data_IF_620054296588
#
_entry.id   IF_620054296588
#
_cell.length_a   1.000
_cell.length_b   1.000
_cell.length_c   1.000
_cell.angle_alpha   90.00
_cell.angle_beta   90.00
_cell.angle_gamma   90.00
#
_symmetry.space_group_name_H-M   'P 1'
#
loop_
_entity.id
_entity.type
_entity.pdbx_description
1 polymer ?
#
# COMPACT_ATOMS: atom_id res chain seq x y z
N UNK A 1 12.30 -11.44 10.16
CA UNK A 1 11.90 -10.14 9.37
C UNK A 1 12.70 -10.72 8.08
N UNK A 2 11.58 -10.45 6.97
CA UNK A 2 12.25 -9.95 5.29
C UNK A 2 13.37 -9.31 5.27
N UNK A 3 14.27 -9.83 4.49
CA UNK A 3 15.53 -8.70 4.74
C UNK A 3 15.23 -7.57 3.87
N UNK A 4 15.69 -6.81 3.96
CA UNK A 4 15.32 -5.08 3.43
C UNK A 4 15.34 -5.12 1.49
N UNK A 5 16.54 -6.12 1.34
CA UNK A 5 17.18 -5.92 0.26
C UNK A 5 15.65 -7.20 -0.65
N UNK A 6 15.43 -8.27 -0.18
CA UNK A 6 13.98 -8.48 -0.50
C UNK A 6 12.48 -7.65 -0.57
N UNK A 7 12.75 -6.97 0.64
CA UNK A 7 11.88 -5.88 0.51
C UNK A 7 11.43 -4.79 -0.62
N UNK A 8 12.92 -3.86 -0.88
CA UNK A 8 13.08 -3.63 -2.19
C UNK A 8 12.81 -4.04 -3.61
N UNK A 9 13.21 -5.02 -3.46
CA UNK A 9 12.52 -5.87 -4.64
C UNK A 9 11.32 -6.49 -5.10
N UNK A 10 10.63 -6.64 -3.76
CA UNK A 10 9.23 -6.91 -4.14
C UNK A 10 8.70 -5.07 -4.25
N UNK A 11 9.01 -4.05 -3.17
CA UNK A 11 8.80 -2.40 -3.72
C UNK A 11 9.14 -1.95 -5.65
N UNK A 12 10.08 -2.72 -5.87
CA UNK A 12 10.32 -2.45 -7.36
C UNK A 12 9.62 -2.95 -8.62
N UNK A 13 9.24 -4.38 -8.35
CA UNK A 13 8.34 -5.33 -8.90
C UNK A 13 6.97 -4.89 -8.91
N UNK A 14 6.40 -4.56 -7.64
CA UNK A 14 5.04 -3.96 -7.65
C UNK A 14 4.90 -2.53 -8.17
N UNK A 15 5.69 -1.43 -8.79
CA UNK A 15 6.09 -0.29 -9.23
C UNK A 15 6.22 -0.62 -10.84
N UNK A 16 7.00 -2.27 -11.00
CA UNK A 16 6.64 -2.42 -12.94
C UNK A 16 4.81 -3.15 -13.05
N UNK A 17 4.52 -3.86 -12.25
CA UNK A 17 3.57 -4.05 -11.90
C UNK A 17 2.23 -2.89 -12.46
N UNK A 18 2.60 -1.93 -11.72
CA UNK A 18 1.34 -0.58 -11.49
C UNK A 18 1.63 -0.09 -12.59
N UNK A 19 3.05 -0.15 -13.44
CA UNK A 19 3.30 0.72 -14.55
C UNK A 19 2.77 -0.11 -15.91
N UNK A 20 2.33 -1.32 -15.82
CA UNK A 20 2.18 -2.02 -16.78
C UNK A 20 0.41 -2.17 -16.98
N UNK A 21 -0.02 -1.72 -15.69
CA UNK A 21 -1.32 -1.79 -15.62
C UNK A 21 -1.59 -0.14 -15.97
N UNK A 22 -1.11 0.68 -15.37
CA UNK A 22 -1.42 1.93 -16.12
C UNK A 22 -0.98 2.24 -17.37
N UNK A 23 -0.22 1.39 -18.61
CA UNK A 23 0.35 1.53 -19.75
C UNK A 23 -1.20 1.21 -20.64
N UNK A 24 -1.70 -0.17 -19.94
CA UNK A 24 -2.76 -0.74 -20.24
C UNK A 24 -4.21 0.08 -20.10
N UNK A 25 -4.00 1.42 -19.71
CA UNK A 25 -5.60 2.26 -19.24
C UNK A 25 -5.87 1.23 -18.24
N UNK A 26 -5.88 1.06 -17.07
CA UNK A 26 -6.06 0.00 -16.35
C UNK A 26 -5.59 0.48 -14.67
N UNK A 27 -6.88 1.25 -13.45
CA UNK A 27 -6.50 1.87 -12.48
C UNK A 27 -6.77 0.43 -11.56
N UNK A 28 -6.00 0.03 -10.86
CA UNK A 28 -6.04 -1.23 -9.63
C UNK A 28 -7.44 -0.62 -9.14
N UNK A 29 -7.46 0.44 -7.93
CA UNK A 29 -8.44 1.33 -6.93
C UNK A 29 -8.39 0.37 -5.91
N UNK A 30 -7.61 -0.67 -5.75
CA UNK A 30 -7.28 -1.68 -4.84
C UNK A 30 -6.20 -1.91 -3.94
N UNK A 31 -5.53 -1.04 -4.24
CA UNK A 31 -3.53 -1.19 -3.88
C UNK A 31 -3.53 -1.62 -2.23
N UNK A 32 -3.47 -2.34 -1.34
CA UNK A 32 -3.15 -2.52 -0.44
C UNK A 32 -1.92 -3.97 -0.06
N UNK A 33 -1.61 -4.32 1.33
CA UNK A 33 -1.00 -5.13 1.33
C UNK A 33 -1.40 -6.07 1.54
N UNK A 34 -2.74 -6.35 1.99
CA UNK A 34 -3.46 -7.93 1.81
C UNK A 34 -3.65 -8.19 0.11
N UNK A 35 -3.92 -7.28 -0.52
CA UNK A 35 -3.53 -7.82 -2.36
C UNK A 35 -1.98 -8.00 -2.86
N UNK A 36 -0.81 -7.68 -1.62
CA UNK A 36 0.79 -8.11 -2.16
C UNK A 36 0.62 -9.82 -1.69
N UNK A 37 0.81 -10.18 -2.56
CA UNK A 37 1.65 -11.45 -1.88
C UNK A 37 2.94 -11.94 -2.80
N UNK A 38 3.80 -12.60 -1.61
CA UNK A 38 5.00 -12.96 -1.93
C UNK A 38 4.87 -14.47 -2.35
N UNK A 39 5.42 -14.82 -3.67
CA UNK A 39 5.80 -16.29 -4.65
C UNK A 39 5.85 -17.54 -3.52
N UNK A 40 5.35 -18.46 -4.08
CA UNK A 40 6.05 -19.59 -3.61
C UNK A 40 6.31 -20.45 -4.36
N UNK A 41 7.32 -21.60 -4.05
CA UNK A 41 7.89 -22.73 -4.85
C UNK A 41 6.60 -23.45 -5.19
N UNK A 42 6.44 -23.67 -6.56
CA UNK A 42 5.49 -24.96 -6.88
C UNK A 42 5.38 -25.87 -6.23
N UNK A 43 4.19 -26.28 -5.64
CA UNK A 43 4.16 -27.43 -4.95
C UNK A 43 2.71 -28.13 -5.73
N UNK A 44 2.23 -27.77 -6.58
CA UNK A 44 0.91 -28.77 -7.49
C UNK A 44 1.00 -29.66 -7.89
N UNK A 45 2.17 -30.28 -8.33
CA UNK A 45 2.95 -31.43 -8.53
C UNK A 45 3.56 -32.47 -7.53
N UNK A 46 3.32 -32.05 -5.98
CA UNK A 46 2.93 -32.91 -4.94
C UNK A 46 2.04 -33.56 -5.11
N UNK A 47 2.27 -34.68 -4.34
CA UNK A 47 1.10 -35.69 -4.07
C UNK A 47 0.60 -35.35 -2.60
N UNK A 48 -0.76 -35.37 -2.15
CA UNK A 48 -1.53 -35.09 -0.89
C UNK A 48 -0.50 -35.19 0.42
N UNK A 49 0.20 -36.41 0.25
CA UNK A 49 0.62 -36.88 1.39
C UNK A 49 2.17 -35.61 1.62
N UNK A 50 2.54 -35.33 0.66
CA UNK A 50 3.87 -34.68 0.61
C UNK A 50 3.73 -33.42 1.28
N UNK A 51 2.35 -32.45 0.46
CA UNK A 51 1.78 -31.54 1.17
C UNK A 51 1.89 -31.65 2.29
N UNK A 52 1.05 -32.46 2.78
CA UNK A 52 0.94 -32.31 4.21
C UNK A 52 2.13 -32.56 5.37
N UNK A 53 3.15 -33.14 4.95
CA UNK A 53 4.58 -33.17 5.29
C UNK A 53 5.30 -31.74 5.13
N UNK A 54 5.00 -31.43 4.36
CA UNK A 54 5.85 -29.92 3.98
C UNK A 54 4.72 -28.85 4.68
N UNK A 55 3.60 -28.65 4.64
CA UNK A 55 2.44 -27.19 4.87
C UNK A 55 1.88 -27.51 6.53
N UNK A 56 1.83 -29.16 6.79
CA UNK A 56 1.11 -29.65 8.20
C UNK A 56 -0.21 -30.06 7.66
N UNK A 57 -1.02 -31.00 8.13
CA UNK A 57 -2.63 -31.22 8.24
C UNK A 57 -3.38 -29.52 8.10
N UNK A 58 -4.82 -29.90 7.14
CA UNK A 58 -5.68 -28.18 7.46
C UNK A 58 -5.91 -28.87 9.16
N UNK A 59 -5.50 -27.59 10.04
CA UNK A 59 -6.52 -27.32 11.67
C UNK A 59 -7.94 -26.99 11.06
N UNK A 60 -9.04 -27.76 11.55
CA UNK A 60 -10.07 -27.82 10.96
C UNK A 60 -11.04 -27.41 12.42
N UNK A 61 -11.99 -26.68 12.17
CA UNK A 61 -13.20 -26.29 13.80
C UNK A 61 -14.80 -26.67 12.57
N UNK A 62 -15.68 -27.53 13.35
CA UNK A 62 -16.74 -27.40 13.15
C UNK A 62 -17.54 -26.14 13.14
N UNK A 63 -18.43 -25.22 12.57
CA UNK A 63 -18.84 -23.95 12.45
C UNK A 63 -19.70 -23.92 13.79
N UNK A 64 -19.43 -23.98 14.77
CA UNK A 64 -20.38 -23.68 16.01
C UNK A 64 -21.92 -22.88 15.85
N UNK A 65 -22.60 -23.07 16.10
CA UNK A 65 -24.04 -22.70 16.32
C UNK A 65 -24.76 -21.95 14.81
N UNK A 66 -24.70 -22.61 14.14
CA UNK A 66 -25.19 -22.61 12.85
C UNK A 66 -26.19 -23.56 12.50
N UNK A 67 -27.63 -23.79 12.47
CA UNK A 67 -28.23 -24.28 11.70
C UNK A 67 -27.91 -24.52 9.53
N UNK A 68 -26.74 -24.80 9.76
CA UNK A 68 -26.40 -24.70 7.84
C UNK A 68 -27.52 -26.63 7.56
N UNK A 69 -27.75 -26.20 6.20
CA UNK A 69 -28.79 -27.48 5.32
C UNK A 69 -27.61 -28.52 5.22
N UNK A 70 -26.26 -27.83 5.23
CA UNK A 70 -24.85 -28.96 4.93
C UNK A 70 -23.88 -28.64 6.44
N UNK A 71 -23.37 -29.23 7.25
CA UNK A 71 -22.14 -28.95 7.94
C UNK A 71 -21.10 -28.17 7.59
N UNK A 72 -20.93 -26.71 8.10
CA UNK A 72 -19.35 -26.44 7.09
C UNK A 72 -18.53 -26.42 8.29
N UNK A 73 -17.14 -26.26 8.18
CA UNK A 73 -15.80 -26.29 8.84
C UNK A 73 -15.29 -24.96 8.32
N UNK A 74 -14.47 -24.28 9.92
CA UNK A 74 -13.75 -23.07 9.50
C UNK A 74 -12.33 -23.91 9.14
N UNK A 75 -11.41 -23.25 8.57
CA UNK A 75 -9.96 -23.90 8.31
C UNK A 75 -9.20 -22.75 8.72
N UNK A 76 -8.20 -23.09 9.41
CA UNK A 76 -7.42 -22.01 9.86
C UNK A 76 -6.47 -21.68 8.84
N UNK A 77 -6.15 -20.75 8.70
CA UNK A 77 -4.56 -20.27 8.02
C UNK A 77 -3.46 -21.27 8.12
N UNK A 78 -2.99 -21.69 6.95
CA UNK A 78 -1.87 -22.09 6.87
C UNK A 78 -0.85 -21.14 7.36
N UNK A 79 0.05 -21.65 7.62
CA UNK A 79 1.37 -21.00 8.28
C UNK A 79 2.77 -21.50 7.19
N UNK A 80 2.81 -20.70 6.23
CA UNK A 80 3.58 -21.16 5.06
C UNK A 80 5.47 -21.22 5.74
N UNK A 81 5.82 -22.66 5.33
CA UNK A 81 7.38 -22.09 5.69
C UNK A 81 8.22 -21.17 4.46
N UNK A 82 9.29 -20.35 5.38
CA UNK A 82 10.30 -19.48 4.93
C UNK A 82 11.02 -19.75 3.81
N UNK A 83 11.06 -21.12 3.81
CA UNK A 83 12.09 -21.82 2.37
C UNK A 83 11.27 -21.67 0.88
N UNK A 84 9.82 -22.13 1.38
CA UNK A 84 9.00 -21.79 0.18
C UNK A 84 8.97 -20.74 -0.40
N UNK A 85 9.10 -19.83 0.69
CA UNK A 85 8.99 -18.47 -0.33
C UNK A 85 10.01 -17.96 -1.30
N UNK A 86 9.52 -17.53 -2.54
CA UNK A 86 10.30 -16.91 -3.49
C UNK A 86 10.61 -15.60 -3.52
N UNK A 87 11.23 -14.83 -4.14
CA UNK A 87 11.47 -13.05 -4.19
C UNK A 87 10.66 -12.83 -4.91
N UNK A 88 9.97 -13.54 -6.19
CA UNK A 88 8.91 -13.08 -6.74
C UNK A 88 7.70 -12.45 -6.04
N UNK A 89 7.14 -11.45 -6.50
CA UNK A 89 6.24 -10.50 -6.19
C UNK A 89 4.57 -9.74 -6.90
N UNK A 90 3.58 -10.63 -6.08
CA UNK A 90 2.16 -10.38 -7.18
C UNK A 90 1.69 -9.44 -6.49
N UNK A 91 1.07 -8.44 -7.50
CA UNK A 91 -0.23 -8.22 -7.02
C UNK A 91 -1.48 -8.68 -7.84
N UNK A 92 -2.49 -8.85 -6.52
CA UNK A 92 -3.42 -9.72 -6.94
C UNK A 92 -4.97 -8.50 -6.38
N UNK A 93 -6.13 -9.38 -6.88
CA UNK A 93 -7.66 -8.56 -6.68
C UNK A 93 -8.12 -7.81 -7.84
N UNK A 94 -8.45 -8.01 -8.77
CA UNK A 94 -8.60 -6.93 -9.55
C UNK A 94 -10.19 -6.75 -9.26
N UNK A 95 -10.86 -7.05 -7.98
CA UNK A 95 -12.64 -6.73 -8.43
C UNK A 95 -12.83 -5.80 -8.25
N UNK A 96 -11.89 -4.47 -8.03
CA UNK A 96 -11.97 -2.58 -7.81
C UNK A 96 -11.45 -2.96 -9.76
N UNK A 97 -11.06 -3.47 -10.23
CA UNK A 97 -10.04 -2.49 -11.36
C UNK A 97 -10.83 -1.90 -12.37
N UNK A 98 -10.80 -1.12 -13.18
CA UNK A 98 -11.31 -0.09 -14.15
C UNK A 98 -10.58 0.39 -15.46
N UNK A 99 -11.31 0.28 -16.47
CA UNK A 99 -10.38 0.92 -17.57
C UNK A 99 -10.91 2.52 -17.40
N UNK A 100 -9.55 3.30 -17.78
CA UNK A 100 -9.81 4.58 -18.27
C UNK A 100 -11.23 5.02 -19.41
N UNK A 101 -12.46 5.33 -18.91
CA UNK A 101 -13.48 5.88 -19.85
C UNK A 101 -14.65 5.07 -19.58
N UNK A 102 -14.18 4.00 -18.64
CA UNK A 102 -15.73 3.10 -18.35
C UNK A 102 -16.97 4.23 -17.80
N UNK A 103 -17.74 4.53 -18.20
CA UNK A 103 -19.02 5.29 -17.50
C UNK A 103 -19.27 4.96 -15.66
N UNK A 104 -19.15 3.36 -15.85
CA UNK A 104 -19.75 3.25 -14.43
C UNK A 104 -18.50 3.06 -13.85
N UNK A 105 -18.17 4.02 -12.42
CA UNK A 105 -17.33 3.60 -11.29
C UNK A 105 -17.89 2.90 -10.13
N UNK A 106 -17.52 1.57 -10.17
CA UNK A 106 -17.96 0.69 -8.84
C UNK A 106 -17.73 1.65 -7.62
N UNK A 107 -18.76 1.49 -6.87
CA UNK A 107 -18.05 1.73 -5.42
C UNK A 107 -17.21 0.95 -4.82
N UNK A 108 -16.23 1.65 -4.53
CA UNK A 108 -15.33 0.65 -3.70
C UNK A 108 -13.64 1.36 -3.59
N UNK A 109 -13.07 1.82 -2.52
CA UNK A 109 -11.56 2.20 -1.79
C UNK A 109 -11.16 1.04 -1.35
N UNK A 110 -9.60 1.03 -1.32
CA UNK A 110 -8.80 0.57 -0.42
C UNK A 110 -8.80 0.83 0.98
N UNK A 111 -8.57 -0.08 1.89
CA UNK A 111 -8.40 0.52 2.94
C UNK A 111 -7.92 1.65 3.76
N UNK A 112 -8.34 2.56 4.67
CA UNK A 112 -8.24 3.88 4.53
C UNK A 112 -7.46 4.51 4.09
N UNK A 113 -5.88 4.13 4.86
CA UNK A 113 -4.58 3.99 5.19
C UNK A 113 -3.68 3.73 3.67
N UNK A 114 -4.41 3.22 2.51
CA UNK A 114 -3.80 3.19 1.45
C UNK A 114 -4.84 3.79 0.21
N UNK A 115 -5.52 4.71 1.26
CA UNK A 115 -7.11 5.65 -0.16
C UNK A 115 -6.30 6.75 -0.22
N UNK A 116 -6.15 7.29 -1.46
CA UNK A 116 -5.55 8.69 -1.59
C UNK A 116 -6.39 9.86 -1.12
N UNK A 117 -5.75 10.77 -0.58
CA UNK A 117 -7.02 11.93 0.14
C UNK A 117 -7.85 12.67 -1.28
N UNK A 118 -7.31 12.41 -2.30
CA UNK A 118 -7.99 12.75 -3.38
C UNK A 118 -9.78 12.20 -3.69
N UNK A 119 -9.16 10.41 -3.48
CA UNK A 119 -10.38 9.78 -3.14
C UNK A 119 -11.31 9.97 -2.07
N UNK A 120 -10.51 10.19 -1.21
CA UNK A 120 -11.91 10.40 0.16
C UNK A 120 -12.45 11.94 -0.08
N UNK A 121 -11.96 12.91 -1.01
CA UNK A 121 -12.61 13.88 -1.01
C UNK A 121 -13.89 14.64 -2.98
N UNK A 122 -14.29 13.34 -3.07
CA UNK A 122 -15.45 13.17 -3.82
C UNK A 122 -14.63 13.43 -4.93
N UNK A 123 -13.56 12.93 -5.20
CA UNK A 123 -12.63 13.19 -6.85
C UNK A 123 -12.71 11.39 -7.28
N UNK A 124 -12.81 11.58 -8.64
CA UNK A 124 -13.00 10.28 -9.60
C UNK A 124 -11.45 9.88 -9.31
N UNK A 125 -11.28 8.14 -9.10
CA UNK A 125 -10.27 7.45 -9.59
C UNK A 125 -9.26 7.73 -10.50
N UNK A 126 -8.18 8.15 -10.61
CA UNK A 126 -7.07 8.16 -11.78
C UNK A 126 -6.41 7.57 -11.20
N UNK A 127 -5.23 7.41 -12.35
CA UNK A 127 -3.43 6.94 -11.95
C UNK A 127 -3.06 7.16 -10.43
N UNK A 128 -2.97 8.40 -10.63
CA UNK A 128 -2.51 9.00 -9.02
C UNK A 128 -3.05 8.02 -8.29
N UNK A 129 -4.16 7.54 -7.74
CA UNK A 129 -4.90 6.87 -6.54
C UNK A 129 -4.47 5.81 -6.40
N UNK A 130 -4.17 5.02 -7.40
CA UNK A 130 -2.72 3.65 -7.68
C UNK A 130 -1.57 4.17 -6.68
N UNK A 131 -0.78 5.28 -7.56
CA UNK A 131 0.37 5.73 -6.84
C UNK A 131 0.21 6.40 -5.26
N UNK A 132 -0.71 6.94 -5.39
CA UNK A 132 -0.54 6.95 -3.54
C UNK A 132 -0.60 5.51 -3.07
N UNK A 133 -1.67 4.98 -3.09
CA UNK A 133 -1.83 3.49 -2.64
C UNK A 133 -0.23 2.31 -2.72
N UNK A 134 -0.07 3.00 -3.70
CA UNK A 134 1.56 1.92 -3.33
C UNK A 134 2.84 2.81 -3.08
N UNK A 135 2.53 3.71 -3.26
CA UNK A 135 3.60 5.06 -1.75
C UNK A 135 3.37 4.24 -0.24
N UNK A 136 2.17 4.18 -0.29
CA UNK A 136 1.97 3.39 1.47
C UNK A 136 1.98 2.35 1.61
N UNK A 137 1.85 1.28 0.58
CA UNK A 137 2.97 0.08 0.24
C UNK A 137 4.17 -0.12 0.77
N UNK A 138 4.72 0.92 -0.15
CA UNK A 138 6.38 0.99 0.10
C UNK A 138 7.10 1.56 1.32
N UNK A 139 5.84 2.65 1.79
CA UNK A 139 6.17 2.54 3.07
C UNK A 139 6.10 1.51 4.33
N UNK A 140 5.16 1.02 4.41
CA UNK A 140 5.30 -0.54 4.45
C UNK A 140 6.23 -1.86 4.37
N UNK A 141 6.94 -1.76 2.96
CA UNK A 141 7.75 -2.60 2.91
C UNK A 141 9.47 -1.80 3.76
N UNK A 142 9.69 -0.85 3.41
CA UNK A 142 11.01 0.00 3.86
C UNK A 142 10.75 0.07 5.61
N UNK A 143 9.58 0.78 6.13
CA UNK A 143 9.73 1.24 7.23
C UNK A 143 9.34 0.17 8.29
N UNK A 144 8.43 -0.93 7.61
CA UNK A 144 7.47 -1.69 8.87
C UNK A 144 6.25 -1.04 9.30
N UNK A 145 6.03 0.16 9.01
CA UNK A 145 4.88 1.32 9.96
C UNK A 145 4.16 2.20 8.42
N UNK A 146 2.98 1.75 9.03
CA UNK A 146 1.82 2.94 8.03
C UNK A 146 2.80 4.21 7.93
N UNK A 147 2.54 5.03 6.85
CA UNK A 147 3.04 6.41 6.84
C UNK A 147 2.72 7.37 7.64
N UNK A 148 1.21 7.28 7.50
CA UNK A 148 0.06 8.24 8.38
C UNK A 148 -0.15 7.38 9.60
N UNK A 149 -0.50 8.12 11.06
CA UNK A 149 -1.23 7.31 12.24
C UNK A 149 -2.89 7.42 12.12
N UNK A 150 -3.39 6.32 12.44
CA UNK A 150 -4.89 6.22 12.16
C UNK A 150 -5.37 6.37 13.70
N UNK A 151 -4.97 6.83 14.88
CA UNK A 151 -5.53 7.03 16.31
C UNK A 151 -5.70 8.08 16.63
N UNK A 152 -5.63 9.14 15.62
CA UNK A 152 -5.51 10.53 15.90
C UNK A 152 -7.49 10.78 15.62
N UNK A 153 -7.61 12.05 16.70
CA UNK A 153 -8.87 12.63 16.17
C UNK A 153 -9.21 13.14 14.74
N UNK A 154 -10.25 12.31 13.76
CA UNK A 154 -10.23 12.17 12.31
C UNK A 154 -9.19 11.43 11.35
N UNK A 155 -8.80 10.48 12.67
CA UNK A 155 -8.09 9.24 11.57
C UNK A 155 -7.05 9.29 10.72
N UNK A 156 -7.26 8.78 9.94
CA UNK A 156 -5.88 9.03 8.98
C UNK A 156 -5.49 10.18 8.40
N UNK A 157 -6.28 11.15 7.81
CA UNK A 157 -6.34 12.28 7.43
C UNK A 157 -5.84 13.24 8.23
N UNK A 158 -6.84 13.32 9.21
CA UNK A 158 -5.07 13.77 10.55
C UNK A 158 -4.24 13.62 10.08
N UNK A 159 -3.79 12.22 10.35
CA UNK A 159 -2.09 11.43 10.30
C UNK A 159 -1.62 12.29 9.08
N UNK A 160 -2.30 12.30 7.65
CA UNK A 160 -1.56 13.01 6.77
C UNK A 160 -1.52 14.72 6.81
N UNK A 161 -2.19 15.27 7.37
CA UNK A 161 -2.24 16.74 7.75
C UNK A 161 -1.35 16.97 9.04
N UNK A 162 -0.99 16.21 9.94
CA UNK A 162 -0.04 16.42 10.80
C UNK A 162 1.44 16.33 10.04
N UNK A 163 1.75 15.12 9.16
CA UNK A 163 2.72 14.75 8.26
C UNK A 163 3.14 15.52 7.06
N UNK A 164 2.15 15.98 6.33
CA UNK A 164 2.14 17.04 5.31
C UNK A 164 1.79 18.29 5.41
N UNK A 165 1.13 18.62 6.11
CA UNK A 165 0.62 19.76 6.32
C UNK A 165 -1.03 20.05 5.76
N UNK A 166 -1.74 21.22 5.07
CA UNK A 166 -2.64 21.35 5.69
C UNK A 166 -3.24 20.70 3.79
N UNK A 167 -4.59 20.25 3.86
CA UNK A 167 -4.93 19.79 2.86
C UNK A 167 -5.61 20.95 1.80
N UNK A 168 -5.54 20.62 0.93
CA UNK A 168 -6.26 21.47 -0.60
C UNK A 168 -7.77 22.95 0.36
N UNK A 169 -7.81 23.87 0.47
CA UNK A 169 -8.67 24.72 0.62
C UNK A 169 -10.03 24.06 0.02
N UNK A 170 -9.94 24.42 -1.19
CA UNK A 170 -11.00 24.26 -1.91
C UNK A 170 -11.65 22.52 -1.99
N UNK A 171 -11.10 21.60 -1.35
CA UNK A 171 -11.68 20.38 -0.82
C UNK A 171 -12.30 20.65 0.32
N UNK A 172 -12.64 22.19 1.45
CA UNK A 172 -13.01 21.34 2.23
C UNK A 172 -14.89 21.39 1.71
N UNK A 173 -15.40 20.55 3.07
CA UNK A 173 -16.96 20.16 2.46
C UNK A 173 -16.61 19.24 1.50
N UNK A 174 -15.51 18.37 0.71
CA UNK A 174 -16.03 17.30 -0.02
C UNK A 174 -15.35 15.78 0.41
N UNK A 175 -14.98 16.09 1.97
CA UNK A 175 -14.76 14.65 2.67
C UNK A 175 -15.74 13.38 2.40
N UNK A 176 -15.58 12.51 2.12
CA UNK A 176 -16.67 11.65 2.03
C UNK A 176 -17.11 11.09 3.12
N UNK A 177 -17.10 10.97 4.50
CA UNK A 177 -17.10 9.94 5.67
C UNK A 177 -17.33 10.56 6.61
N UNK A 178 -18.13 10.00 7.34
CA UNK A 178 -18.57 10.56 8.61
C UNK A 178 -16.99 11.51 9.58
N UNK A 179 -16.99 12.55 10.57
CA UNK A 179 -15.82 12.91 11.16
C UNK A 179 -15.07 13.88 10.64
N UNK A 180 -15.17 14.14 9.57
CA UNK A 180 -14.50 15.59 8.91
C UNK A 180 -14.00 16.24 9.72
N UNK A 181 -12.86 17.12 9.84
CA UNK A 181 -12.20 18.35 10.35
C UNK A 181 -12.22 19.53 9.96
N UNK A 182 -12.65 20.55 10.12
CA UNK A 182 -12.51 21.95 9.51
C UNK A 182 -10.83 22.28 9.55
N UNK A 183 -10.07 22.02 10.64
CA UNK A 183 -8.65 21.86 10.31
C UNK A 183 -8.20 21.79 9.55
N UNK A 184 -8.43 20.61 9.13
CA UNK A 184 -7.60 20.05 7.41
C UNK A 184 -7.41 20.74 6.87
N UNK A 185 -8.14 21.40 6.50
CA UNK A 185 -7.93 22.65 5.43
C UNK A 185 -7.23 24.05 5.80
N UNK A 186 -6.99 24.33 7.42
CA UNK A 186 -6.49 25.48 7.61
C UNK A 186 -5.02 25.83 7.28
N UNK A 187 -4.81 26.86 6.06
CA UNK A 187 -3.64 27.18 5.39
C UNK A 187 -2.88 27.62 6.65
N UNK A 188 -2.88 28.16 7.54
CA UNK A 188 -1.90 28.27 8.77
C UNK A 188 -1.24 27.57 8.96
N UNK A 189 -1.85 26.29 9.06
CA UNK A 189 -1.17 25.07 9.77
C UNK A 189 0.10 24.88 9.03
N UNK A 190 1.52 23.73 9.59
CA UNK A 190 2.62 23.33 9.09
C UNK A 190 2.88 21.78 8.99
N UNK A 191 3.46 21.50 8.24
CA UNK A 191 3.60 19.55 9.27
C UNK A 191 4.41 20.01 10.02
N UNK A 192 4.03 19.11 11.05
CA UNK A 192 4.94 18.78 12.54
C UNK A 192 6.14 18.32 12.67
N UNK A 193 6.61 19.27 12.88
CA UNK A 193 8.56 18.41 12.67
C UNK A 193 8.95 17.14 13.11
N UNK A 194 8.46 17.09 14.34
CA UNK A 194 8.04 15.81 14.99
C UNK A 194 7.89 14.66 14.31
N UNK A 195 6.69 14.62 13.27
CA UNK A 195 5.90 13.86 12.89
C UNK A 195 5.84 13.88 11.42
N UNK A 196 7.04 14.23 10.75
CA UNK A 196 7.08 14.85 9.35
C UNK A 196 7.70 13.40 9.08
N UNK A 197 7.73 13.21 7.33
CA UNK A 197 8.29 11.75 6.44
C UNK A 197 10.07 11.88 7.23
N UNK A 198 10.65 12.96 7.19
CA UNK A 198 12.05 13.27 7.62
C UNK A 198 12.07 12.75 8.90
N UNK A 199 11.61 13.08 10.14
CA UNK A 199 11.31 12.46 11.64
C UNK A 199 10.99 10.90 11.61
N UNK A 200 10.08 10.54 10.75
CA UNK A 200 9.24 9.09 10.85
C UNK A 200 10.33 8.44 10.44
N UNK A 201 11.04 8.69 8.81
CA UNK A 201 12.23 7.87 8.24
C UNK A 201 13.70 7.53 9.43
N UNK A 202 13.86 8.47 9.82
CA UNK A 202 15.14 8.92 10.84
C UNK A 202 14.60 7.60 12.01
N UNK A 203 13.20 7.73 12.85
CA UNK A 203 12.68 7.35 13.51
C UNK A 203 12.51 5.32 13.42
N UNK A 204 12.00 5.34 12.17
CA UNK A 204 11.72 3.60 11.80
C UNK A 204 13.24 3.15 11.15
N UNK A 205 13.94 3.76 10.37
CA UNK A 205 15.54 3.75 10.07
C UNK A 205 16.42 3.94 10.39
N UNK A 206 16.51 3.68 11.81
CA UNK A 206 17.82 4.43 13.04
C UNK A 206 18.88 3.71 11.83
N UNK A 207 18.84 2.75 11.35
CA UNK A 207 19.91 1.83 10.85
C UNK A 207 20.49 2.12 8.86
N UNK A 208 19.63 3.32 8.67
CA UNK A 208 19.74 3.85 7.24
C UNK A 208 21.02 4.66 7.60
N UNK A 209 21.79 5.06 6.40
CA UNK A 209 22.61 6.19 6.30
C UNK A 209 22.01 7.55 5.86
N UNK A 210 22.12 8.69 5.75
CA UNK A 210 21.76 9.76 5.92
C UNK A 210 21.54 9.82 4.27
N UNK A 211 22.16 9.33 3.21
CA UNK A 211 21.79 9.19 2.07
C UNK A 211 21.01 8.33 1.65
N UNK A 212 21.03 7.25 2.22
CA UNK A 212 19.99 6.55 1.57
C UNK A 212 18.25 6.85 2.30
N UNK A 213 18.07 7.56 3.49
CA UNK A 213 17.16 8.45 3.89
C UNK A 213 16.59 9.74 3.79
N UNK A 214 17.59 9.88 2.50
CA UNK A 214 17.42 11.57 1.71
C UNK A 214 16.40 10.90 0.53
N UNK A 215 17.19 9.78 -0.04
CA UNK A 215 16.38 9.22 -1.34
C UNK A 215 14.91 8.99 -1.00
N UNK A 216 14.93 8.58 0.29
CA UNK A 216 13.43 7.60 0.43
C UNK A 216 12.83 8.86 0.47
N UNK A 217 12.92 9.97 1.79
CA UNK A 217 12.19 11.14 1.54
C UNK A 217 12.21 11.85 0.36
N UNK A 218 12.75 11.60 -0.72
CA UNK A 218 12.59 12.33 -1.93
C UNK A 218 11.47 11.92 -3.17
N UNK A 219 11.62 10.30 -2.83
CA UNK A 219 10.33 9.72 -3.16
C UNK A 219 9.46 9.86 -2.79
N UNK A 220 9.25 9.73 -1.51
CA UNK A 220 7.83 9.49 -0.38
C UNK A 220 7.50 11.10 -0.75
N UNK A 221 8.03 12.17 -0.66
CA UNK A 221 7.53 13.89 -0.77
C UNK A 221 7.03 14.23 -2.45
N UNK A 222 7.76 13.03 -3.26
CA UNK A 222 6.81 13.16 -4.72
C UNK A 222 5.77 12.62 -4.84
N UNK A 223 5.52 11.86 -4.18
CA UNK A 223 4.34 10.60 -4.39
C UNK A 223 3.14 11.33 -3.17
N UNK A 224 3.61 11.56 -2.18
CA UNK A 224 2.55 11.76 -1.02
C UNK A 224 2.18 13.72 -1.42
N UNK A 225 1.84 13.88 -2.50
CA UNK A 225 1.85 15.08 -2.40
C UNK A 225 0.07 15.13 -2.65
N UNK A 226 -1.56 16.56 -2.12
CA UNK A 226 -2.39 15.69 -2.54
C UNK A 226 -3.37 15.95 -3.75
N UNK A 227 -2.51 16.83 -4.67
CA UNK A 227 -3.18 17.08 -5.85
C UNK A 227 -2.76 15.80 -6.66
N UNK A 228 -3.31 15.36 -7.53
CA UNK A 228 -3.68 14.43 -7.81
C UNK A 228 -2.66 13.74 -9.60
N UNK A 229 -2.74 15.64 -9.62
CA UNK A 229 -2.10 15.73 -11.40
C UNK A 229 -0.73 15.87 -11.27
N UNK A 230 0.03 16.11 -10.31
CA UNK A 230 1.78 16.22 -9.45
C UNK A 230 2.04 15.16 -8.86
N UNK A 231 1.11 14.35 -8.85
CA UNK A 231 2.41 12.81 -8.61
C UNK A 231 2.51 12.40 -9.85
N UNK A 232 3.82 11.62 -9.52
CA UNK A 232 4.34 11.03 -10.70
C UNK A 232 3.76 9.73 -11.00
N UNK A 233 3.48 9.45 -12.65
CA UNK A 233 3.23 8.25 -12.74
C UNK A 233 4.41 7.57 -12.64
N UNK A 234 3.73 5.85 -12.66
CA UNK A 234 4.74 4.84 -12.08
C UNK A 234 5.80 4.33 -12.75
N UNK A 235 5.84 5.01 -14.40
CA UNK A 235 7.15 4.68 -15.39
C UNK A 235 7.52 5.87 -15.00
N UNK A 236 7.66 7.01 -14.61
CA UNK A 236 8.66 8.27 -14.18
C UNK A 236 8.96 7.67 -12.95
N UNK A 237 8.25 7.70 -11.64
CA UNK A 237 8.85 6.98 -10.37
C UNK A 237 10.03 5.67 -11.10
N UNK A 238 9.81 4.95 -11.66
CA UNK A 238 10.84 3.74 -12.32
C UNK A 238 12.22 4.62 -12.38
N UNK A 239 12.34 5.77 -12.95
CA UNK A 239 12.80 6.21 -14.09
C UNK A 239 13.81 7.27 -12.70
N UNK A 240 13.00 7.82 -11.66
CA UNK A 240 13.45 8.18 -10.33
C UNK A 240 14.69 7.86 -10.27
N UNK A 241 15.86 9.87 -9.95
CA UNK A 241 17.04 9.02 -9.72
C UNK A 241 17.21 8.18 -8.42
N UNK A 242 16.36 8.95 -7.38
CA UNK A 242 16.48 8.51 -6.41
C UNK A 242 15.93 6.83 -5.50
N UNK A 243 14.69 6.99 -6.50
CA UNK A 243 14.12 5.55 -6.66
C UNK A 243 15.46 4.36 -7.29
N UNK A 244 15.77 4.73 -8.12
CA UNK A 244 16.99 4.10 -8.61
C UNK A 244 18.16 3.84 -7.53
N UNK A 245 18.51 4.81 -6.86
CA UNK A 245 19.51 4.70 -6.17
C UNK A 245 19.06 3.73 -4.76
N UNK A 246 17.98 3.93 -4.50
CA UNK A 246 17.29 3.07 -2.95
C UNK A 246 17.59 1.21 -3.86
N UNK A 247 16.98 1.42 -5.08
CA UNK A 247 17.25 -0.18 -5.58
C UNK A 247 18.25 -1.29 -6.07
N UNK A 248 19.36 0.30 -5.98
CA UNK A 248 20.27 -0.21 -6.57
C UNK A 248 21.42 -0.52 -5.22
N UNK A 249 20.87 0.21 -4.38
CA UNK A 249 22.17 -0.28 -2.99
C UNK A 249 21.21 -1.50 -2.50
N UNK A 250 20.26 -1.85 -2.95
CA UNK A 250 19.53 -3.37 -2.35
C UNK A 250 19.92 -4.51 -3.59
N UNK A 251 20.73 -4.22 -4.73
CA UNK A 251 20.94 -4.69 -5.62
C UNK A 251 19.75 -5.33 -6.52
N UNK A 252 18.63 -4.60 -6.49
CA UNK A 252 17.64 -4.77 -7.27
C UNK A 252 17.05 -4.21 -8.62
#
# INVERSE_FOLDING_TARGET
>A
MTPMASRMSAARQLLETVASLHKAGIIHRDLNARNCMWGMTPIDGFSRSAKYELLGRPLKQIIPFVDLWKKGELVSPVKFPKDLRTEEFYLCDFGLAKKIGDLTTERGYPPMHYCSPDRLHRQEPSFACDMWSYMAIFSMLYLTFPPFPTFLEGGVVSGMVECLGPLPEQWKGLYTHSGGLDSWYDQSQSPDLDNDLVAKIAYFRPDADLVERQHVQSVMSKVFIYNPEKRPTAIELLRDPSFRAIMDRYGC
#
